data_IF_263211693317
#
_entry.id   IF_263211693317
#
_cell.length_a   1.000
_cell.length_b   1.000
_cell.length_c   1.000
_cell.angle_alpha   90.00
_cell.angle_beta   90.00
_cell.angle_gamma   90.00
#
_symmetry.space_group_name_H-M   'P 1'
#
loop_
_entity.id
_entity.type
_entity.pdbx_description
1 polymer ?
#
# COMPACT_ATOMS: atom_id res chain seq x y z
N UNK A 1 28.92 -6.64 -11.65
CA UNK A 1 28.59 -7.44 -10.35
C UNK A 1 27.00 -7.75 -10.83
N UNK A 2 26.53 -8.72 -10.67
CA UNK A 2 24.90 -9.25 -11.38
C UNK A 2 24.42 -10.14 -10.45
N UNK A 3 23.26 -9.11 -9.79
CA UNK A 3 22.35 -9.25 -9.02
C UNK A 3 21.42 -10.18 -9.48
N UNK A 4 21.52 -11.50 -8.66
CA UNK A 4 20.29 -12.59 -9.05
C UNK A 4 19.23 -11.90 -8.34
N UNK A 5 18.05 -11.42 -8.87
CA UNK A 5 16.29 -11.11 -7.46
C UNK A 5 16.19 -12.60 -7.72
N UNK A 6 16.16 -13.10 -6.37
CA UNK A 6 15.44 -14.61 -5.91
C UNK A 6 14.10 -14.57 -5.80
N UNK A 7 13.60 -15.29 -6.40
CA UNK A 7 11.77 -15.61 -5.68
C UNK A 7 11.59 -15.20 -4.31
N UNK A 8 10.39 -14.55 -4.40
CA UNK A 8 9.61 -14.03 -3.20
C UNK A 8 9.18 -15.55 -2.66
N UNK A 9 10.44 -15.90 -1.32
CA UNK A 9 9.81 -16.92 -0.87
C UNK A 9 8.41 -16.69 0.80
N UNK A 10 7.53 -17.06 0.14
CA UNK A 10 6.68 -17.07 1.53
C UNK A 10 7.53 -18.00 2.38
N UNK A 11 7.32 -17.01 3.79
CA UNK A 11 7.87 -18.43 5.41
C UNK A 11 6.17 -18.64 5.52
N UNK A 12 6.09 -19.78 5.64
CA UNK A 12 4.89 -20.90 5.77
C UNK A 12 4.75 -20.98 7.45
N UNK A 13 4.18 -20.37 8.46
CA UNK A 13 4.05 -20.89 9.40
C UNK A 13 2.66 -21.89 9.86
N UNK A 14 3.09 -22.99 10.65
CA UNK A 14 2.29 -24.09 10.64
C UNK A 14 0.86 -23.51 11.68
N UNK A 15 0.14 -24.11 11.02
CA UNK A 15 -1.48 -23.89 11.47
C UNK A 15 -1.23 -24.77 12.89
N UNK A 16 -2.07 -24.17 14.22
CA UNK A 16 -3.53 -25.47 14.99
C UNK A 16 -4.90 -24.76 14.63
N UNK A 17 -5.91 -26.13 14.20
CA UNK A 17 -6.83 -25.46 13.97
C UNK A 17 -7.93 -25.83 15.46
N UNK A 18 -8.84 -24.83 15.60
CA UNK A 18 -9.85 -25.36 16.30
C UNK A 18 -11.09 -24.43 15.39
N UNK A 19 -12.20 -24.34 15.21
CA UNK A 19 -13.17 -24.48 14.54
C UNK A 19 -14.49 -24.27 16.03
N UNK A 20 -15.19 -22.95 16.54
CA UNK A 20 -16.38 -23.06 16.54
C UNK A 20 -16.96 -21.78 15.78
N UNK A 21 -18.07 -22.22 15.25
CA UNK A 21 -18.93 -21.09 14.73
C UNK A 21 -20.16 -20.54 15.04
N UNK A 22 -20.56 -19.32 15.96
CA UNK A 22 -21.88 -18.77 16.09
C UNK A 22 -21.96 -17.57 15.52
N UNK A 23 -22.58 -17.45 14.77
CA UNK A 23 -23.47 -16.31 14.09
C UNK A 23 -24.06 -15.53 14.73
N UNK A 24 -23.14 -14.32 14.86
CA UNK A 24 -23.80 -12.71 15.26
C UNK A 24 -23.75 -12.12 14.06
N UNK A 25 -24.44 -11.71 13.05
CA UNK A 25 -24.80 -10.84 12.10
C UNK A 25 -24.15 -9.76 11.98
N UNK A 26 -23.12 -8.74 11.51
CA UNK A 26 -22.77 -7.44 12.17
C UNK A 26 -23.47 -6.42 11.45
N UNK A 27 -23.96 -5.38 11.92
CA UNK A 27 -24.58 -4.69 11.03
C UNK A 27 -23.81 -3.38 11.41
N UNK A 28 -23.65 -3.08 9.70
CA UNK A 28 -22.47 -1.38 9.54
C UNK A 28 -23.45 -0.02 10.25
N UNK A 29 -24.57 -0.20 10.09
CA UNK A 29 -25.01 0.96 11.12
C UNK A 29 -24.58 0.86 12.05
N UNK A 30 -24.82 -0.55 13.08
CA UNK A 30 -24.67 -0.15 14.19
C UNK A 30 -22.81 0.35 14.70
N UNK A 31 -22.01 -0.42 14.25
CA UNK A 31 -20.77 -0.08 14.48
C UNK A 31 -20.29 1.76 14.18
N UNK A 32 -21.40 2.19 13.00
CA UNK A 32 -20.66 3.51 12.75
C UNK A 32 -21.68 4.33 13.58
N UNK A 33 -22.70 3.88 14.31
CA UNK A 33 -23.48 4.49 15.40
C UNK A 33 -22.41 4.79 16.62
N UNK A 34 -22.36 3.56 17.10
CA UNK A 34 -21.28 3.29 17.94
C UNK A 34 -19.57 4.48 17.69
N UNK A 35 -19.16 4.62 16.93
CA UNK A 35 -18.23 5.35 16.30
C UNK A 35 -18.83 6.09 16.53
N UNK A 36 -19.45 7.38 15.82
CA UNK A 36 -20.17 8.91 16.01
C UNK A 36 -20.35 8.89 17.90
N UNK A 37 -20.30 7.64 18.34
CA UNK A 37 -20.92 8.19 19.89
C UNK A 37 -19.76 8.17 20.63
N UNK A 38 -18.81 7.25 20.25
CA UNK A 38 -17.00 7.46 21.05
C UNK A 38 -16.54 8.46 20.58
N UNK A 39 -17.37 9.55 19.82
CA UNK A 39 -16.64 10.79 18.60
C UNK A 39 -16.37 11.76 20.10
N UNK A 40 -16.05 11.79 21.21
CA UNK A 40 -15.56 12.67 21.92
C UNK A 40 -14.92 13.79 21.66
N UNK A 41 -13.97 13.85 21.17
CA UNK A 41 -13.22 14.52 20.42
C UNK A 41 -13.61 15.87 19.30
N UNK A 42 -14.44 15.84 18.81
CA UNK A 42 -15.41 16.85 18.35
C UNK A 42 -16.56 17.52 19.01
N UNK A 43 -16.81 19.04 19.59
CA UNK A 43 -17.75 19.23 20.22
C UNK A 43 -18.87 19.04 19.09
N UNK A 44 -20.04 18.50 18.79
CA UNK A 44 -21.21 18.93 18.33
C UNK A 44 -22.09 19.49 19.05
N UNK A 45 -21.65 21.39 18.74
CA UNK A 45 -22.94 22.07 19.54
C UNK A 45 -23.99 22.38 18.78
N UNK A 46 -25.13 21.33 18.91
CA UNK A 46 -26.53 21.54 18.82
C UNK A 46 -27.18 23.23 19.52
N UNK A 47 -26.58 23.84 19.18
CA UNK A 47 -27.08 25.14 19.51
C UNK A 47 -26.36 26.71 19.63
N UNK A 48 -26.72 27.81 18.91
CA UNK A 48 -26.45 28.85 18.20
C UNK A 48 -25.23 29.68 18.84
N UNK A 49 -23.73 29.26 18.36
CA UNK A 49 -23.02 30.30 18.70
C UNK A 49 -21.73 29.95 17.43
N UNK A 50 -21.51 30.96 17.33
CA UNK A 50 -20.50 31.92 16.22
C UNK A 50 -19.16 30.85 15.76
N UNK A 51 -19.15 30.01 15.20
CA UNK A 51 -18.07 29.27 14.48
C UNK A 51 -16.82 30.24 14.28
N UNK A 52 -16.34 30.72 15.25
CA UNK A 52 -15.05 30.89 14.51
C UNK A 52 -13.78 29.67 13.98
N UNK A 53 -13.29 29.94 13.19
CA UNK A 53 -12.93 28.72 12.41
C UNK A 53 -11.11 28.35 13.13
N UNK A 54 -11.28 27.68 14.01
CA UNK A 54 -10.43 26.91 14.83
C UNK A 54 -9.87 25.42 13.91
N UNK A 55 -9.41 25.64 12.95
CA UNK A 55 -8.53 24.33 12.68
C UNK A 55 -8.20 23.34 13.95
N UNK A 56 -8.47 22.09 13.68
CA UNK A 56 -8.16 21.38 15.24
C UNK A 56 -6.71 21.32 15.07
N UNK A 57 -5.93 21.80 16.55
CA UNK A 57 -4.67 21.92 16.51
C UNK A 57 -4.15 20.73 16.27
N UNK A 58 -4.46 19.79 16.43
CA UNK A 58 -4.15 18.03 16.17
C UNK A 58 -3.72 18.33 14.68
N UNK A 59 -4.41 18.34 14.10
CA UNK A 59 -4.27 18.12 11.95
C UNK A 59 -2.93 19.38 11.88
N UNK A 60 -3.16 20.39 12.71
CA UNK A 60 -1.89 21.25 11.74
C UNK A 60 -0.65 20.91 12.65
N UNK A 61 -0.24 19.72 14.03
CA UNK A 61 1.03 19.56 14.08
C UNK A 61 1.07 17.97 13.66
N UNK A 62 0.06 17.37 12.77
CA UNK A 62 0.71 15.91 12.05
C UNK A 62 0.89 16.47 10.27
N UNK A 63 0.14 17.73 10.30
CA UNK A 63 0.86 17.95 8.52
C UNK A 63 1.98 18.58 8.78
N UNK A 64 2.52 18.95 10.12
CA UNK A 64 4.10 19.45 9.99
C UNK A 64 4.86 18.37 9.96
N UNK A 65 4.47 17.12 11.13
CA UNK A 65 5.28 16.23 11.27
C UNK A 65 5.20 15.15 9.86
N UNK A 66 4.43 15.23 8.73
CA UNK A 66 4.71 14.87 7.22
C UNK A 66 5.37 15.15 6.80
N UNK A 67 5.74 17.06 6.54
CA UNK A 67 6.76 17.17 5.81
C UNK A 67 7.79 17.29 6.49
N UNK A 68 8.16 17.00 7.55
CA UNK A 68 9.51 16.76 8.05
C UNK A 68 10.04 15.65 8.27
N UNK A 69 9.16 14.54 8.35
CA UNK A 69 9.18 12.87 7.79
C UNK A 69 9.70 13.29 6.17
N UNK A 70 8.73 13.75 5.22
CA UNK A 70 9.43 13.82 3.73
C UNK A 70 10.87 14.48 3.61
N UNK A 71 11.25 15.48 4.27
CA UNK A 71 12.41 16.04 4.55
C UNK A 71 13.23 15.08 4.77
N UNK A 72 12.99 14.25 5.95
CA UNK A 72 13.84 13.24 6.38
C UNK A 72 14.02 12.18 5.64
N UNK A 73 12.92 11.56 5.01
CA UNK A 73 12.84 10.71 4.02
C UNK A 73 13.86 10.79 2.45
N UNK A 74 13.96 12.07 2.22
CA UNK A 74 14.51 12.61 1.17
C UNK A 74 15.83 12.68 1.42
N UNK A 75 16.66 12.63 2.50
CA UNK A 75 18.11 12.69 2.78
C UNK A 75 18.56 11.45 3.11
N UNK A 76 17.51 10.43 3.26
CA UNK A 76 18.15 8.83 3.67
C UNK A 76 17.83 7.94 2.47
N UNK A 77 16.68 8.60 1.64
CA UNK A 77 16.52 7.62 -0.15
C UNK A 77 18.13 7.75 -0.95
N UNK A 78 17.83 6.53 -1.08
CA UNK A 78 19.34 6.48 -2.62
C UNK A 78 18.72 6.82 -3.85
N UNK A 79 20.17 7.33 -4.11
CA UNK A 79 19.78 8.17 -5.34
C UNK A 79 18.50 7.72 -6.10
N UNK A 80 18.85 6.18 -6.51
CA UNK A 80 18.06 5.48 -7.50
C UNK A 80 16.59 5.31 -7.02
N UNK A 81 16.23 5.66 -5.56
CA UNK A 81 15.02 5.56 -5.29
C UNK A 81 14.73 6.72 -5.53
N UNK A 82 15.37 7.62 -5.18
CA UNK A 82 14.81 9.44 -5.95
C UNK A 82 14.27 9.53 -7.03
N UNK A 83 15.44 9.09 -8.06
CA UNK A 83 15.06 9.01 -9.64
C UNK A 83 13.72 8.23 -9.48
N UNK A 84 13.34 7.09 -9.36
CA UNK A 84 12.66 5.90 -9.46
C UNK A 84 11.19 7.48 -8.82
N UNK A 85 11.28 7.70 -7.81
CA UNK A 85 9.42 8.00 -7.16
C UNK A 85 9.73 9.38 -8.07
N UNK A 86 10.77 10.32 -8.48
CA UNK A 86 10.17 11.15 -8.78
C UNK A 86 9.68 11.56 -10.34
N UNK A 87 9.43 10.02 -11.04
CA UNK A 87 8.70 9.42 -11.99
C UNK A 87 7.21 9.82 -11.89
N UNK A 88 6.82 9.29 -10.51
CA UNK A 88 5.27 9.51 -10.32
C UNK A 88 4.41 10.94 -10.91
N UNK A 89 3.61 10.81 -11.39
CA UNK A 89 2.63 11.82 -11.76
C UNK A 89 1.40 11.71 -11.53
N UNK A 90 0.02 12.75 -11.29
CA UNK A 90 -0.99 12.70 -11.11
C UNK A 90 -2.06 11.57 -11.19
N UNK A 91 -1.04 11.08 -12.86
CA UNK A 91 -2.24 9.58 -13.28
C UNK A 91 -1.61 8.46 -12.52
N UNK A 92 -0.82 8.59 -11.70
CA UNK A 92 -0.48 7.48 -11.03
C UNK A 92 -0.65 7.05 -9.57
N UNK A 93 -1.00 8.00 -9.13
CA UNK A 93 -1.96 7.56 -8.20
C UNK A 93 -3.80 8.27 -7.93
N UNK A 94 -4.56 7.16 -7.78
CA UNK A 94 -5.56 7.62 -7.70
C UNK A 94 -6.09 7.51 -6.36
N UNK A 95 -6.81 8.48 -6.00
CA UNK A 95 -7.18 8.32 -3.93
C UNK A 95 -8.62 8.28 -4.51
N UNK A 96 -9.56 7.44 -3.75
CA UNK A 96 -11.05 7.35 -3.54
C UNK A 96 -11.15 7.88 -1.93
N UNK A 97 -11.56 8.58 -2.09
CA UNK A 97 -12.26 9.71 -1.15
C UNK A 97 -12.87 8.65 -0.08
N UNK A 98 -12.68 9.36 1.30
CA UNK A 98 -13.63 8.50 2.39
C UNK A 98 -13.98 9.41 3.66
N UNK A 99 -14.66 8.62 4.94
CA UNK A 99 -14.80 9.46 5.88
C UNK A 99 -13.50 9.92 6.87
N UNK A 100 -13.14 8.92 7.29
CA UNK A 100 -12.13 8.60 8.31
C UNK A 100 -10.96 8.99 8.22
N UNK A 101 -10.23 8.70 7.04
CA UNK A 101 -9.05 8.87 6.30
C UNK A 101 -8.40 10.18 5.55
N UNK A 102 -7.64 10.26 5.10
CA UNK A 102 -7.13 11.05 4.26
C UNK A 102 -5.97 11.38 3.77
N UNK A 103 -5.92 9.70 2.88
CA UNK A 103 -4.28 9.64 2.60
C UNK A 103 -3.59 11.01 1.86
N UNK A 104 -4.58 11.76 1.12
CA UNK A 104 -4.28 12.93 0.18
C UNK A 104 -3.33 13.58 0.82
N UNK A 105 -4.01 13.99 2.13
CA UNK A 105 -2.88 14.76 2.70
C UNK A 105 -1.63 14.82 2.96
N UNK A 106 -0.99 13.22 3.28
CA UNK A 106 0.10 12.98 3.21
C UNK A 106 1.06 12.77 2.28
N UNK A 107 0.40 12.63 1.33
CA UNK A 107 0.58 12.89 -0.45
C UNK A 107 0.93 14.08 -0.44
N UNK A 108 0.17 15.07 -0.43
CA UNK A 108 -0.02 16.62 -0.42
C UNK A 108 1.52 17.09 0.46
N UNK A 109 1.72 16.48 1.48
CA UNK A 109 2.85 16.89 2.32
C UNK A 109 3.94 16.48 1.93
N UNK A 110 4.52 15.23 1.62
CA UNK A 110 5.37 14.78 0.77
C UNK A 110 5.51 14.85 -0.67
N UNK A 111 4.78 16.00 -1.71
CA UNK A 111 4.88 16.43 -2.67
C UNK A 111 5.08 15.29 -3.94
N UNK A 112 4.08 14.40 -3.39
CA UNK A 112 3.46 13.48 -4.47
C UNK A 112 1.76 13.68 -4.86
N UNK A 113 2.33 13.75 -6.14
CA UNK A 113 1.42 13.93 -7.17
C UNK A 113 0.04 12.81 -7.06
N UNK A 114 -1.18 13.63 -7.00
CA UNK A 114 -2.36 12.52 -7.09
C UNK A 114 -3.55 12.94 -7.44
N UNK A 115 -4.42 12.00 -8.24
CA UNK A 115 -5.72 12.58 -8.51
C UNK A 115 -6.78 11.70 -7.44
N UNK A 116 -7.96 12.54 -6.90
CA UNK A 116 -8.94 12.58 -6.32
C UNK A 116 -9.93 12.25 -7.16
N UNK A 117 -10.46 10.73 -6.81
CA UNK A 117 -12.09 10.05 -7.33
C UNK A 117 -12.86 10.90 -7.29
N UNK A 118 -13.54 11.88 -7.83
CA UNK A 118 -14.60 12.61 -7.67
C UNK A 118 -16.12 12.47 -8.00
N UNK A 119 -15.51 12.03 -9.66
CA UNK A 119 -16.36 11.16 -10.72
C UNK A 119 -16.15 9.59 -10.90
N UNK A 120 -17.17 9.16 -11.47
CA UNK A 120 -16.60 7.87 -12.72
C UNK A 120 -15.11 8.13 -13.38
N UNK A 121 -14.25 7.39 -12.89
CA UNK A 121 -12.67 6.98 -13.76
C UNK A 121 -13.08 5.98 -13.85
N UNK A 122 -12.30 6.06 -15.56
CA UNK A 122 -11.44 4.75 -16.26
C UNK A 122 -9.97 4.18 -15.49
N UNK A 123 -10.08 2.91 -14.74
CA UNK A 123 -8.67 2.84 -14.13
C UNK A 123 -7.79 2.50 -15.32
N UNK A 124 -6.73 2.46 -15.19
CA UNK A 124 -5.25 2.56 -15.65
C UNK A 124 -4.72 1.24 -15.11
N UNK A 125 -4.09 -0.01 -15.51
CA UNK A 125 -3.58 -1.49 -14.47
C UNK A 125 -1.78 -0.92 -14.18
N UNK A 126 -1.36 0.44 -14.99
CA UNK A 126 -0.21 1.01 -14.36
C UNK A 126 -0.22 1.79 -12.84
N UNK A 127 -1.85 2.04 -12.75
CA UNK A 127 -2.09 3.43 -11.25
C UNK A 127 -1.93 2.10 -9.75
N UNK A 128 -1.66 3.21 -8.95
CA UNK A 128 -2.15 2.72 -7.58
C UNK A 128 -3.38 3.60 -7.06
N UNK A 129 -4.43 2.40 -6.78
CA UNK A 129 -5.49 3.29 -5.94
C UNK A 129 -5.46 2.91 -4.86
N UNK A 130 -5.64 4.32 -3.61
CA UNK A 130 -5.79 4.14 -2.29
C UNK A 130 -7.30 4.26 -2.10
N UNK A 131 -7.59 3.51 -1.27
CA UNK A 131 -9.04 4.17 -0.85
C UNK A 131 -8.84 4.42 0.62
N UNK A 132 -8.94 5.73 1.21
CA UNK A 132 -9.56 5.97 2.52
C UNK A 132 -10.47 5.70 3.21
N UNK A 133 -10.88 5.34 4.40
CA UNK A 133 -11.61 4.63 4.89
C UNK A 133 -12.62 5.49 4.84
N UNK A 134 -14.44 4.75 4.95
CA UNK A 134 -14.88 3.31 4.86
C UNK A 134 -14.25 2.46 3.03
N UNK A 135 -14.75 3.68 2.24
CA UNK A 135 -14.38 3.69 0.76
C UNK A 135 -15.51 3.12 -0.20
N UNK A 136 -16.50 3.06 0.63
CA UNK A 136 -17.77 2.09 -0.34
C UNK A 136 -18.45 3.07 -1.08
N UNK A 137 -17.64 4.41 -1.38
CA UNK A 137 -18.51 5.11 -2.56
C UNK A 137 -17.36 5.92 -3.47
N UNK A 138 -16.82 4.38 -4.11
CA UNK A 138 -16.23 4.17 -5.61
C UNK A 138 -17.15 4.26 -6.52
N UNK A 139 -16.46 5.57 -7.83
CA UNK A 139 -17.27 4.96 -9.06
C UNK A 139 -15.95 4.52 -10.14
N UNK A 140 -16.05 4.06 -9.94
CA UNK A 140 -14.47 2.91 -10.37
C UNK A 140 -15.03 2.39 -12.00
N UNK A 141 -14.48 2.40 -13.31
CA UNK A 141 -14.82 1.63 -14.02
C UNK A 141 -13.42 0.70 -14.87
N UNK A 142 -13.73 -0.08 -15.29
CA UNK A 142 -11.96 -0.72 -16.08
C UNK A 142 -13.06 -2.34 -16.85
N UNK A 143 -12.82 -1.62 -18.17
CA UNK A 143 -13.08 -3.28 -19.09
C UNK A 143 -14.66 -3.52 -19.03
N UNK A 144 -15.06 -2.56 -19.12
CA UNK A 144 -16.60 -2.39 -18.63
C UNK A 144 -17.51 -3.46 -18.17
N UNK A 145 -16.57 -3.30 -16.92
CA UNK A 145 -17.03 -3.50 -15.58
C UNK A 145 -17.06 -2.08 -14.44
N UNK A 146 -17.97 -2.09 -13.26
CA UNK A 146 -18.41 -0.78 -12.56
C UNK A 146 -17.92 -1.28 -11.42
N UNK A 147 -17.80 -0.54 -10.25
CA UNK A 147 -17.17 -1.02 -8.51
C UNK A 147 -16.22 -1.88 -8.57
N UNK A 148 -16.66 -2.73 -7.43
CA UNK A 148 -15.42 -3.65 -6.87
C UNK A 148 -15.33 -5.03 -8.25
N UNK A 149 -16.03 -4.92 -8.96
CA UNK A 149 -15.63 -6.00 -10.43
C UNK A 149 -14.72 -4.93 -11.21
N UNK A 150 -14.75 -4.10 -11.41
CA UNK A 150 -13.59 -3.43 -12.02
C UNK A 150 -12.63 -3.40 -11.53
N UNK A 151 -12.49 -3.35 -9.85
CA UNK A 151 -11.35 -3.07 -9.49
C UNK A 151 -10.74 -4.56 -8.90
N UNK A 152 -11.57 -5.57 -9.02
CA UNK A 152 -10.86 -7.06 -9.44
C UNK A 152 -10.33 -6.69 -10.36
N UNK A 153 -10.69 -7.01 -12.16
CA UNK A 153 -10.12 -6.85 -13.28
C UNK A 153 -9.16 -5.94 -13.53
N UNK A 154 -8.99 -4.76 -12.81
CA UNK A 154 -7.95 -3.94 -12.79
C UNK A 154 -6.59 -3.95 -12.32
N UNK A 155 -6.68 -5.28 -10.90
CA UNK A 155 -5.63 -5.76 -10.38
C UNK A 155 -5.02 -6.56 -10.66
N UNK A 156 -6.11 -7.72 -10.96
CA UNK A 156 -5.99 -8.71 -12.22
C UNK A 156 -4.95 -8.63 -13.16
N UNK A 157 -5.07 -7.28 -14.02
CA UNK A 157 -4.23 -6.47 -15.01
C UNK A 157 -2.83 -5.85 -14.43
N UNK A 158 -2.99 -5.86 -13.37
CA UNK A 158 -1.07 -5.05 -12.46
C UNK A 158 -1.62 -3.88 -11.77
N UNK A 159 -2.91 -3.51 -11.28
CA UNK A 159 -3.09 -2.67 -10.60
C UNK A 159 -2.67 -2.78 -9.40
N UNK A 160 -2.36 -1.25 -8.77
CA UNK A 160 -2.25 -1.53 -7.18
C UNK A 160 -3.31 -1.36 -6.51
N UNK A 161 -3.70 -1.76 -5.18
CA UNK A 161 -4.52 -1.50 -4.04
C UNK A 161 -3.98 -1.44 -2.83
N UNK A 162 -4.63 0.07 -2.32
CA UNK A 162 -4.05 0.06 -1.13
C UNK A 162 -5.24 0.46 -0.26
N UNK A 163 -5.55 -0.07 1.22
CA UNK A 163 -6.84 0.23 1.57
C UNK A 163 -6.92 0.41 3.24
N UNK A 164 -7.59 0.94 4.19
CA UNK A 164 -7.47 1.08 4.92
C UNK A 164 -8.84 1.06 6.22
N UNK A 165 -8.39 0.23 7.14
CA UNK A 165 -9.51 0.56 7.89
C UNK A 165 -10.69 -0.36 7.55
N UNK A 166 -11.70 -0.14 8.09
CA UNK A 166 -12.98 0.01 7.13
C UNK A 166 -13.36 -1.01 5.93
N UNK A 167 -11.98 -0.14 4.89
CA UNK A 167 -12.27 -0.67 3.85
C UNK A 167 -12.40 -1.88 3.16
N UNK A 168 -11.63 -2.51 4.25
CA UNK A 168 -11.42 -3.86 4.48
C UNK A 168 -12.95 -4.71 3.87
N UNK A 169 -13.65 -4.41 4.76
CA UNK A 169 -15.51 -5.26 4.79
C UNK A 169 -16.25 -4.58 3.37
N UNK A 170 -16.02 -3.12 3.24
CA UNK A 170 -16.62 -2.15 2.19
C UNK A 170 -15.68 -2.59 0.73
N UNK A 171 -14.36 -3.04 0.33
CA UNK A 171 -13.66 -2.82 -0.62
C UNK A 171 -13.19 -4.01 -0.76
N UNK A 172 -12.31 -4.40 0.22
CA UNK A 172 -11.34 -5.69 0.24
C UNK A 172 -12.12 -6.99 0.16
N UNK A 173 -12.87 -7.34 1.12
CA UNK A 173 -13.95 -8.71 0.82
C UNK A 173 -14.71 -8.82 -0.28
N UNK A 174 -15.44 -7.55 -0.91
CA UNK A 174 -16.09 -7.79 -1.61
C UNK A 174 -15.34 -7.78 -3.13
N UNK A 175 -14.25 -7.48 -3.12
CA UNK A 175 -13.15 -6.96 -4.53
C UNK A 175 -12.28 -8.51 -4.47
N UNK A 176 -12.39 -9.11 -3.68
CA UNK A 176 -11.08 -10.13 -3.18
C UNK A 176 -11.53 -11.12 -1.95
N UNK A 177 -12.61 -11.75 -2.24
CA UNK A 177 -13.15 -12.51 -1.61
C UNK A 177 -12.62 -13.98 -1.46
N UNK A 178 -11.87 -14.25 -0.02
CA UNK A 178 -11.14 -15.24 0.54
C UNK A 178 -9.58 -15.42 0.68
N UNK A 179 -9.01 -14.02 0.77
CA UNK A 179 -8.01 -13.89 1.22
C UNK A 179 -7.69 -13.33 2.76
N UNK A 180 -8.64 -12.38 3.10
CA UNK A 180 -8.94 -11.43 4.38
C UNK A 180 -10.27 -11.26 4.63
N UNK A 181 -10.37 -11.73 6.08
CA UNK A 181 -11.95 -10.70 6.44
C UNK A 181 -11.19 -10.16 7.79
N UNK A 182 -12.59 -9.44 8.24
CA UNK A 182 -12.63 -8.62 9.29
C UNK A 182 -12.20 -10.13 10.80
N UNK A 183 -11.31 -9.13 11.52
CA UNK A 183 -11.54 -9.96 13.02
C UNK A 183 -12.73 -9.95 13.66
N UNK A 184 -12.47 -11.04 14.59
CA UNK A 184 -13.71 -10.94 15.89
C UNK A 184 -14.11 -10.21 16.62
N UNK A 185 -12.85 -9.14 17.15
CA UNK A 185 -12.94 -8.12 18.15
C UNK A 185 -12.59 -6.87 17.04
N UNK A 186 -13.44 -5.78 17.79
CA UNK A 186 -12.64 -4.51 17.18
C UNK A 186 -11.79 -3.87 18.02
N UNK A 187 -10.74 -2.89 17.43
CA UNK A 187 -9.63 -1.77 18.51
C UNK A 187 -10.25 -1.22 19.28
N UNK A 188 -9.39 -1.25 20.37
CA UNK A 188 -9.63 -0.34 21.40
C UNK A 188 -9.14 1.24 20.66
N UNK A 189 -8.94 2.57 21.55
CA UNK A 189 -7.93 3.59 21.09
C UNK A 189 -6.34 3.18 21.68
N UNK A 190 -5.91 2.55 20.83
CA UNK A 190 -4.46 1.95 21.53
C UNK A 190 -3.37 2.40 20.53
N UNK A 191 -2.40 2.54 21.33
CA UNK A 191 -0.83 2.71 20.68
C UNK A 191 -0.11 1.06 20.46
N UNK A 192 0.12 0.87 19.63
CA UNK A 192 0.59 -0.73 19.40
C UNK A 192 2.21 -0.63 18.99
N UNK A 193 2.84 -1.74 19.50
CA UNK A 193 3.82 -1.69 19.17
C UNK A 193 3.81 -2.94 17.33
N UNK A 194 4.53 -2.46 16.52
CA UNK A 194 4.89 -3.07 15.12
C UNK A 194 6.58 -3.83 15.25
N UNK A 195 5.90 -5.30 15.15
CA UNK A 195 6.95 -6.02 14.75
C UNK A 195 6.91 -6.03 13.04
N UNK A 196 8.13 -5.63 12.64
CA UNK A 196 8.45 -5.92 10.86
C UNK A 196 8.19 -7.56 10.69
N UNK A 197 7.09 -8.02 10.48
CA UNK A 197 6.98 -9.75 10.27
C UNK A 197 7.93 -9.93 8.97
N UNK A 198 8.14 -9.12 8.03
CA UNK A 198 8.89 -9.15 6.72
C UNK A 198 9.53 -8.15 6.93
N UNK A 199 10.98 -7.96 7.53
CA UNK A 199 11.95 -7.32 7.96
C UNK A 199 13.10 -7.15 6.55
N UNK A 200 12.62 -8.21 5.72
CA UNK A 200 13.69 -8.38 4.70
C UNK A 200 13.10 -7.36 3.12
N UNK A 201 11.19 -7.46 3.64
CA UNK A 201 10.76 -7.12 2.50
C UNK A 201 11.08 -5.84 1.73
N UNK A 202 10.80 -5.49 0.50
CA UNK A 202 11.22 -4.09 0.23
C UNK A 202 10.01 -3.01 0.62
N UNK A 203 9.09 -3.82 0.84
CA UNK A 203 7.96 -2.80 1.55
C UNK A 203 8.05 -2.27 3.54
N UNK A 204 9.17 -2.74 3.84
CA UNK A 204 9.16 -2.47 5.44
C UNK A 204 10.79 -2.25 5.62
N UNK A 205 11.62 -1.93 4.59
CA UNK A 205 12.95 -1.58 4.29
C UNK A 205 12.36 0.16 5.14
N UNK A 206 13.70 0.50 5.95
CA UNK A 206 13.83 1.61 6.93
C UNK A 206 12.21 2.08 7.70
N UNK A 207 11.54 1.09 7.52
CA UNK A 207 10.48 1.67 8.75
C UNK A 207 11.34 1.88 10.20
N UNK A 208 12.43 0.53 10.75
CA UNK A 208 12.98 0.31 11.79
C UNK A 208 14.37 -0.01 11.66
N UNK A 209 15.48 0.08 11.84
CA UNK A 209 16.40 -0.30 12.26
C UNK A 209 16.75 -0.74 13.61
N UNK A 210 17.18 -1.63 13.99
CA UNK A 210 17.61 -2.41 15.44
C UNK A 210 16.47 -2.08 16.47
N UNK A 211 16.64 -1.66 17.58
CA UNK A 211 15.62 -2.77 18.58
C UNK A 211 14.19 -1.90 18.76
N UNK A 212 14.34 -0.66 18.30
CA UNK A 212 12.94 0.33 18.06
C UNK A 212 12.05 -0.06 17.34
N UNK A 213 10.87 -0.66 18.49
CA UNK A 213 10.25 -1.25 17.20
C UNK A 213 8.83 0.16 17.36
N UNK A 214 8.62 0.31 15.60
CA UNK A 214 7.77 1.23 15.80
C UNK A 214 6.32 1.33 16.29
N UNK A 215 5.59 2.90 16.72
CA UNK A 215 4.66 2.36 17.29
C UNK A 215 3.25 3.25 16.31
N UNK A 216 1.85 2.30 16.39
CA UNK A 216 1.18 2.95 15.51
C UNK A 216 0.01 3.08 16.08
N UNK A 217 -0.82 3.82 16.10
CA UNK A 217 -2.26 4.10 16.22
C UNK A 217 -3.33 3.37 15.72
N UNK A 218 -4.06 2.75 16.95
CA UNK A 218 -5.08 2.45 16.45
C UNK A 218 -6.38 3.14 16.81
N UNK A 219 -7.77 3.35 15.95
CA UNK A 219 -8.43 4.22 16.22
C UNK A 219 -9.48 3.14 16.83
N UNK A 220 -10.48 3.50 17.97
CA UNK A 220 -11.23 2.69 18.27
C UNK A 220 -12.52 2.20 17.36
N UNK A 221 -12.66 0.97 17.58
CA UNK A 221 -13.76 0.99 16.11
C UNK A 221 -12.76 0.49 15.11
N UNK A 222 -11.67 0.04 14.85
CA UNK A 222 -11.26 -0.46 13.83
C UNK A 222 -10.73 -2.26 13.36
N UNK A 223 -10.50 -2.12 12.06
CA UNK A 223 -11.06 -3.45 12.37
C UNK A 223 -9.80 -4.58 11.84
N UNK A 224 -9.25 -5.73 13.11
CA UNK A 224 -8.37 -6.44 12.65
C UNK A 224 -8.48 -7.71 11.58
N UNK A 225 -7.39 -7.92 10.95
CA UNK A 225 -7.31 -8.57 10.22
C UNK A 225 -6.90 -10.26 10.51
N UNK A 226 -8.01 -10.91 9.55
CA UNK A 226 -8.21 -12.29 10.42
C UNK A 226 -7.74 -13.01 8.45
N UNK A 227 -6.77 -13.73 8.77
CA UNK A 227 -6.23 -14.55 7.29
C UNK A 227 -6.98 -15.38 7.03
N UNK A 228 -7.29 -15.95 6.10
CA UNK A 228 -8.60 -16.97 5.41
C UNK A 228 -7.37 -17.73 4.65
N UNK A 229 -6.63 -17.22 4.06
CA UNK A 229 -5.29 -18.00 2.85
C UNK A 229 -3.65 -17.86 3.52
N UNK A 230 -3.78 -18.39 4.48
CA UNK A 230 -2.19 -18.17 5.00
C UNK A 230 -0.64 -18.37 4.33
N UNK A 231 -1.23 -19.41 3.05
CA UNK A 231 -0.08 -19.39 2.15
C UNK A 231 -0.15 -18.26 1.06
N UNK A 232 -1.07 -17.95 0.95
CA UNK A 232 -1.05 -16.21 -0.20
C UNK A 232 -0.94 -15.33 0.45
N UNK A 233 -0.97 -15.10 1.60
CA UNK A 233 -1.18 -13.47 2.40
C UNK A 233 0.24 -13.17 2.71
N UNK A 234 1.35 -12.35 2.55
CA UNK A 234 2.10 -11.93 3.54
C UNK A 234 1.71 -11.11 4.08
N UNK A 235 2.09 -11.04 5.53
CA UNK A 235 2.17 -9.87 6.90
C UNK A 235 3.91 -8.98 6.99
N UNK A 236 2.72 -8.22 6.81
CA UNK A 236 4.00 -7.27 6.28
C UNK A 236 4.60 -6.64 7.37
N UNK A 237 3.78 -6.45 8.10
CA UNK A 237 3.34 -5.64 9.95
C UNK A 237 2.13 -6.16 10.69
N UNK A 238 3.22 -6.67 11.93
CA UNK A 238 2.38 -7.41 12.78
C UNK A 238 2.54 -6.90 14.42
N UNK A 239 1.55 -7.08 15.13
CA UNK A 239 1.87 -6.65 16.61
C UNK A 239 1.64 -8.10 17.66
N UNK A 240 2.47 -8.60 18.48
CA UNK A 240 1.68 -9.56 19.40
C UNK A 240 0.92 -8.86 20.37
N UNK A 241 1.01 -7.78 20.91
CA UNK A 241 -0.06 -7.31 21.41
C UNK A 241 -1.63 -6.99 20.89
N UNK A 242 -0.89 -6.76 19.51
CA UNK A 242 -2.72 -6.66 18.55
C UNK A 242 -3.26 -8.18 18.91
N UNK A 243 -2.45 -9.28 18.62
CA UNK A 243 -2.86 -10.84 19.02
C UNK A 243 -3.62 -11.21 19.64
N UNK A 244 -2.48 -10.34 21.37
CA UNK A 244 -3.19 -10.36 22.70
C UNK A 244 -4.17 -10.48 22.79
N UNK A 245 -4.50 -8.48 22.42
CA UNK A 245 -5.92 -8.35 23.03
C UNK A 245 -7.23 -8.54 21.97
N UNK A 246 -6.78 -8.69 20.95
CA UNK A 246 -7.97 -8.54 19.46
C UNK A 246 -7.94 -9.73 18.57
N UNK A 247 -6.95 -10.74 19.47
CA UNK A 247 -6.73 -12.54 18.48
C UNK A 247 -6.26 -12.21 17.27
N UNK A 248 -6.13 -10.91 16.33
CA UNK A 248 -5.52 -11.28 15.53
C UNK A 248 -4.12 -10.29 15.30
N UNK A 249 -3.26 -10.97 14.41
CA UNK A 249 -1.66 -10.18 14.70
C UNK A 249 -1.57 -9.36 13.72
N UNK A 250 -1.96 -8.86 12.69
CA UNK A 250 -1.17 -8.47 11.43
C UNK A 250 -2.08 -7.03 11.61
N UNK A 251 -1.52 -6.12 11.50
CA UNK A 251 -1.34 -4.87 11.03
C UNK A 251 -1.34 -4.29 9.99
N UNK A 252 -0.69 -4.64 8.88
CA UNK A 252 -0.49 -4.99 7.13
C UNK A 252 -0.20 -5.54 6.66
N UNK A 253 -0.98 -6.27 5.55
CA UNK A 253 -1.09 -7.48 4.52
C UNK A 253 -0.85 -7.19 3.45
N UNK A 254 0.05 -7.95 2.71
CA UNK A 254 -0.37 -8.04 1.03
C UNK A 254 -0.51 -9.16 0.75
N UNK A 255 -1.33 -9.32 -0.77
CA UNK A 255 -1.21 -10.29 -1.82
C UNK A 255 -1.40 -10.24 -2.72
N UNK A 256 -1.50 -11.06 -3.54
CA UNK A 256 -1.58 -11.33 -5.14
C UNK A 256 -2.60 -11.14 -5.78
N UNK A 257 -2.84 -10.73 -6.78
CA UNK A 257 -4.25 -10.80 -7.91
C UNK A 257 -3.94 -10.70 -8.90
N UNK A 258 -3.63 -11.96 -9.81
CA UNK A 258 -2.89 -12.18 -11.16
C UNK A 258 -1.72 -11.19 -10.88
N UNK A 259 -1.87 -10.18 -12.06
CA UNK A 259 -0.28 -9.28 -11.51
C UNK A 259 0.22 -8.68 -10.77
N UNK A 260 -1.24 -7.79 -10.25
CA UNK A 260 -1.20 -6.93 -9.38
C UNK A 260 -1.21 -7.12 -8.08
N UNK A 261 -1.55 -6.32 -7.08
CA UNK A 261 -1.41 -6.34 -5.43
C UNK A 261 -2.14 -5.46 -4.95
N UNK A 262 -2.42 -6.35 -4.00
CA UNK A 262 -3.84 -5.63 -2.78
C UNK A 262 -2.67 -5.56 -1.58
N UNK A 263 -2.66 -4.17 -1.15
CA UNK A 263 -1.99 -4.17 0.34
C UNK A 263 -3.41 -3.59 1.35
N UNK A 264 -3.57 -4.22 2.11
CA UNK A 264 -4.52 -3.44 3.32
C UNK A 264 -3.88 -3.36 4.61
N UNK A 265 -4.76 -2.45 5.36
CA UNK A 265 -4.13 -1.86 6.79
C UNK A 265 -4.81 -1.54 7.63
N UNK A 266 -4.37 -1.62 8.79
CA UNK A 266 -6.12 -1.90 9.77
C UNK A 266 -5.42 -0.17 10.52
N UNK A 267 -4.79 0.44 10.37
CA UNK A 267 -4.72 1.96 10.85
C UNK A 267 -4.52 2.37 9.62
N UNK A 268 -5.51 4.01 9.97
CA UNK A 268 -5.24 5.07 9.00
C UNK A 268 -3.35 5.55 8.81
N UNK A 269 -3.67 6.33 7.56
CA UNK A 269 -2.41 6.98 7.45
C UNK A 269 -2.17 8.38 7.79
N UNK A 270 -3.42 9.01 7.72
CA UNK A 270 -3.98 10.94 7.99
C UNK A 270 -3.94 10.99 9.44
N UNK A 271 -4.89 10.18 10.27
CA UNK A 271 -5.74 10.07 11.51
C UNK A 271 -4.39 9.26 12.79
N UNK A 272 -3.32 9.77 12.84
CA UNK A 272 -2.29 9.61 13.77
C UNK A 272 -2.35 10.25 14.93
N UNK A 273 -1.61 9.57 15.75
CA UNK A 273 -2.04 10.68 17.38
C UNK A 273 -0.22 11.15 17.57
N UNK A 274 0.11 12.74 18.40
CA UNK A 274 1.11 12.57 18.28
C UNK A 274 2.04 12.08 20.05
N UNK A 275 1.03 11.77 20.11
CA UNK A 275 1.23 10.90 21.83
C UNK A 275 2.50 9.85 21.17
N UNK A 276 3.61 9.61 22.13
CA UNK A 276 4.43 8.11 22.64
C UNK A 276 3.59 7.34 23.62
N UNK A 277 3.69 6.26 22.98
CA UNK A 277 3.28 5.05 23.62
C UNK A 277 4.00 4.92 25.32
N UNK A 278 5.63 4.91 25.25
CA UNK A 278 6.31 5.01 26.27
C UNK A 278 6.54 6.03 27.58
N UNK A 279 5.98 6.05 28.69
CA UNK A 279 6.17 7.75 29.24
C UNK A 279 7.68 8.06 29.33
N UNK A 280 9.05 7.46 29.05
CA UNK A 280 10.24 8.05 28.75
C UNK A 280 10.47 8.83 27.48
N UNK A 281 9.75 8.59 26.38
CA UNK A 281 9.05 9.23 25.25
C UNK A 281 8.45 10.44 25.05
N UNK A 282 7.54 10.33 25.98
CA UNK A 282 6.44 11.83 25.78
C UNK A 282 7.28 12.99 26.77
N UNK A 283 8.55 13.24 26.60
CA UNK A 283 9.08 14.65 26.93
C UNK A 283 10.46 14.94 25.19
N UNK A 284 10.32 13.09 24.70
CA UNK A 284 11.59 13.93 23.75
C UNK A 284 10.69 14.58 22.32
N UNK A 285 11.70 15.08 21.91
CA UNK A 285 11.45 15.48 20.62
C UNK A 285 11.63 15.07 19.28
N UNK A 286 11.25 15.26 17.90
CA UNK A 286 11.54 15.09 16.55
C UNK A 286 12.92 15.04 16.52
N UNK A 287 13.44 15.73 17.08
CA UNK A 287 15.28 16.07 17.28
C UNK A 287 15.60 14.63 17.60
N UNK A 288 15.14 14.15 18.74
CA UNK A 288 15.67 12.79 19.25
C UNK A 288 15.33 11.84 18.58
N UNK A 289 14.11 11.69 17.71
CA UNK A 289 13.80 10.37 17.16
C UNK A 289 14.78 10.68 15.85
N UNK A 290 15.05 11.80 15.47
CA UNK A 290 15.63 12.01 13.63
C UNK A 290 17.56 11.68 14.62
N UNK A 291 18.08 11.66 15.22
CA UNK A 291 19.65 11.94 15.56
C UNK A 291 19.57 10.54 16.25
N UNK A 292 18.87 9.96 17.50
CA UNK A 292 19.10 8.72 18.30
C UNK A 292 18.61 7.51 17.76
N UNK A 293 17.81 7.64 16.59
CA UNK A 293 16.47 6.67 15.86
C UNK A 293 16.96 6.17 14.51
N UNK A 294 16.74 7.15 13.62
CA UNK A 294 16.93 7.25 12.38
C UNK A 294 18.69 7.30 12.22
N UNK A 295 19.30 7.61 13.05
CA UNK A 295 21.15 7.97 12.96
C UNK A 295 21.34 8.98 12.25
N UNK A 296 20.65 10.04 11.95
CA UNK A 296 20.70 11.20 11.59
C UNK A 296 22.15 12.08 12.19
N UNK A 297 22.94 12.93 11.54
CA UNK A 297 23.86 13.34 12.22
C UNK A 297 23.05 15.53 12.95
N UNK A 298 23.39 15.73 13.49
CA UNK A 298 23.03 16.62 14.25
C UNK A 298 23.02 18.31 12.63
N UNK A 299 23.83 18.21 11.83
CA UNK A 299 24.26 19.14 10.94
C UNK A 299 22.30 18.70 9.49
N UNK A 300 22.71 17.21 9.57
CA UNK A 300 21.23 17.01 8.75
C UNK A 300 19.94 16.90 9.26
N UNK A 301 19.77 16.74 10.71
CA UNK A 301 19.01 17.30 11.38
C UNK A 301 18.50 18.55 11.36
N UNK A 302 19.18 19.70 11.55
CA UNK A 302 19.70 21.18 11.43
C UNK A 302 18.51 21.31 10.34
N UNK A 303 19.03 20.63 9.43
CA UNK A 303 18.46 21.29 7.77
C UNK A 303 17.08 20.90 7.63
N UNK A 304 16.60 19.77 8.30
CA UNK A 304 14.89 19.84 8.90
C UNK A 304 14.07 20.63 8.80
N UNK A 305 14.95 21.58 10.08
CA UNK A 305 13.85 22.75 10.88
C UNK A 305 12.83 22.09 12.03
N UNK A 306 12.65 22.59 12.40
CA UNK A 306 11.65 22.46 13.53
C UNK A 306 11.57 21.09 14.42
N UNK A 307 12.59 20.21 14.25
CA UNK A 307 12.39 18.90 15.06
C UNK A 307 12.04 18.75 16.67
N UNK A 308 13.21 20.24 17.16
CA UNK A 308 12.69 20.39 18.46
C UNK A 308 11.67 20.95 18.90
N UNK A 309 10.25 21.33 18.19
CA UNK A 309 9.57 22.03 18.41
C UNK A 309 8.10 20.82 18.55
N UNK A 310 8.36 20.15 17.44
CA UNK A 310 7.36 18.58 17.16
C UNK A 310 7.90 17.37 18.35
N UNK A 311 6.74 16.83 19.01
CA UNK A 311 6.85 15.41 19.18
C UNK A 311 7.56 14.41 19.12
N UNK A 312 8.27 13.32 19.69
CA UNK A 312 8.52 12.30 18.72
C UNK A 312 7.58 11.55 18.51
N UNK A 313 6.22 11.11 19.31
CA UNK A 313 5.33 10.24 18.65
C UNK A 313 4.55 10.60 17.38
N UNK A 314 4.88 12.18 17.25
CA UNK A 314 4.13 12.75 15.38
C UNK A 314 4.85 12.49 14.77
N UNK A 315 6.00 13.00 14.93
CA UNK A 315 7.64 12.46 13.83
C UNK A 315 7.38 10.42 13.53
N UNK A 316 7.53 9.95 14.36
CA UNK A 316 7.64 8.59 14.26
C UNK A 316 6.62 8.04 14.01
N UNK A 317 5.02 8.56 13.86
CA UNK A 317 3.81 7.82 13.59
C UNK A 317 3.68 8.57 11.47
N UNK A 318 4.52 9.68 11.86
CA UNK A 318 4.42 10.17 10.30
C UNK A 318 5.30 9.66 9.47
N UNK A 319 6.77 9.66 9.94
CA UNK A 319 7.61 9.03 9.18
C UNK A 319 7.24 7.75 8.63
N UNK A 320 6.72 6.73 10.00
CA UNK A 320 6.85 5.50 9.31
C UNK A 320 5.78 5.38 8.29
N UNK A 321 4.58 5.78 8.63
CA UNK A 321 3.58 6.22 7.52
C UNK A 321 4.13 6.29 6.18
N UNK A 322 4.77 7.41 6.75
CA UNK A 322 4.82 7.66 4.91
C UNK A 322 6.30 7.08 3.94
N UNK A 323 6.98 6.32 4.27
CA UNK A 323 8.16 5.82 4.49
C UNK A 323 7.27 4.41 3.89
N UNK A 324 6.52 3.55 4.73
CA UNK A 324 5.71 2.66 4.12
C UNK A 324 4.93 2.80 3.40
N UNK A 325 4.09 3.88 3.08
CA UNK A 325 3.68 4.08 1.58
C UNK A 325 4.55 4.40 0.34
N UNK A 326 5.91 4.96 0.83
CA UNK A 326 6.96 5.17 -0.34
C UNK A 326 7.41 4.13 -0.50
N UNK A 327 7.41 2.73 0.16
CA UNK A 327 8.27 1.41 -0.29
C UNK A 327 7.42 1.01 -1.63
N UNK A 328 5.67 1.27 -0.91
CA UNK A 328 4.93 0.68 -2.04
C UNK A 328 4.87 1.15 -3.31
N UNK A 329 5.17 2.43 -3.24
CA UNK A 329 5.28 3.62 -4.88
C UNK A 329 6.59 2.98 -5.67
N UNK A 330 7.68 2.49 -4.64
CA UNK A 330 9.19 2.37 -5.50
C UNK A 330 8.85 0.58 -6.01
N UNK A 331 8.28 -0.17 -4.76
CA UNK A 331 7.66 -1.78 -5.73
C UNK A 331 6.79 -1.39 -6.74
N UNK A 332 5.97 -0.82 -6.91
CA UNK A 332 5.02 -0.65 -7.93
C UNK A 332 5.72 -0.49 -9.87
N UNK A 333 6.83 1.35 -9.03
CA UNK A 333 7.22 1.73 -10.08
C UNK A 333 8.63 0.45 -10.75
N UNK A 334 9.16 -0.17 -9.78
CA UNK A 334 10.21 -1.24 -9.97
C UNK A 334 9.65 -2.33 -10.93
N UNK A 335 8.42 -2.77 -10.87
CA UNK A 335 8.00 -3.55 -11.45
C UNK A 335 7.51 -3.62 -12.90
N UNK A 336 7.12 -1.97 -12.70
CA UNK A 336 6.60 -1.55 -14.16
C UNK A 336 7.50 -1.30 -15.11
N UNK A 337 9.13 -0.89 -14.67
CA UNK A 337 10.28 -0.62 -15.34
C UNK A 337 10.84 -1.87 -15.23
N UNK A 338 10.55 -2.70 -14.76
CA UNK A 338 11.17 -4.31 -15.41
C UNK A 338 10.14 -5.25 -16.63
N UNK A 339 8.28 -5.11 -16.40
CA UNK A 339 8.27 -5.59 -17.61
C UNK A 339 8.26 -4.62 -18.70
N UNK A 340 8.47 -3.29 -19.06
CA UNK A 340 8.93 -2.11 -20.03
C UNK A 340 10.56 -2.94 -20.28
N UNK A 341 11.25 -3.32 -19.53
CA UNK A 341 12.70 -3.68 -20.06
C UNK A 341 11.96 -5.01 -20.81
N UNK A 342 11.89 -6.09 -20.33
CA UNK A 342 11.29 -7.06 -20.98
C UNK A 342 10.65 -7.22 -21.84
N UNK A 343 9.33 -6.41 -22.35
CA UNK A 343 9.19 -6.37 -23.37
C UNK A 343 9.73 -5.57 -24.43
N UNK A 344 10.98 -5.13 -24.22
CA UNK A 344 11.86 -4.10 -25.14
C UNK A 344 12.54 -5.30 -25.73
N UNK A 345 13.01 -5.98 -24.64
CA UNK A 345 14.28 -7.10 -24.68
C UNK A 345 13.08 -8.42 -26.11
N UNK A 346 12.19 -8.39 -25.75
CA UNK A 346 11.22 -9.27 -26.62
C UNK A 346 11.16 -8.72 -28.07
N UNK A 347 10.81 -7.57 -27.85
CA UNK A 347 11.18 -6.95 -29.35
C UNK A 347 12.08 -7.29 -29.87
N UNK A 348 13.40 -6.59 -29.69
CA UNK A 348 14.73 -6.47 -30.23
C UNK A 348 14.97 -8.04 -30.53
N UNK A 349 14.72 -8.62 -29.72
CA UNK A 349 14.96 -10.28 -30.02
C UNK A 349 14.19 -10.67 -31.63
N UNK A 350 13.23 -10.23 -31.62
CA UNK A 350 11.87 -10.73 -32.60
C UNK A 350 11.93 -10.02 -33.93
N UNK A 351 12.49 -8.72 -33.93
CA UNK A 351 13.25 -7.66 -35.05
C UNK A 351 14.28 -8.21 -35.85
N UNK A 352 15.37 -9.11 -34.57
CA UNK A 352 16.63 -9.66 -34.65
C UNK A 352 16.29 -11.08 -35.67
N UNK A 353 15.70 -11.68 -34.98
CA UNK A 353 14.85 -13.18 -35.91
C UNK A 353 14.34 -12.46 -37.52
N UNK A 354 13.48 -11.71 -37.48
CA UNK A 354 12.71 -11.13 -38.71
C UNK A 354 13.83 -10.76 -39.59
N UNK A 355 15.06 -10.00 -39.17
CA UNK A 355 15.87 -9.63 -40.26
C UNK A 355 17.49 -10.93 -40.48
N UNK A 356 17.37 -12.12 -39.69
CA UNK A 356 17.60 -13.49 -39.85
C UNK A 356 17.59 -14.27 -40.99
N UNK A 357 15.76 -14.25 -40.86
CA UNK A 357 15.18 -14.53 -41.61
C UNK A 357 14.76 -14.36 -43.10
N UNK A 358 15.43 -12.87 -43.20
CA UNK A 358 15.02 -12.47 -44.52
C UNK A 358 16.78 -12.31 -45.21
N UNK A 359 17.71 -12.65 -44.55
CA UNK A 359 18.72 -12.30 -44.90
C UNK A 359 19.17 -14.01 -44.85
N UNK A 360 18.48 -14.88 -45.00
CA UNK A 360 18.58 -16.32 -45.39
C UNK A 360 18.21 -16.34 -46.94
N UNK A 361 19.20 -16.48 -47.97
CA UNK A 361 18.83 -16.68 -49.26
C UNK A 361 18.19 -17.47 -49.31
N UNK A 362 17.11 -17.39 -50.03
CA UNK A 362 16.06 -18.00 -50.99
C UNK A 362 16.71 -19.24 -51.29
N UNK A 363 16.21 -20.76 -50.91
CA UNK A 363 16.57 -22.16 -51.28
C UNK A 363 15.75 -22.33 -52.48
N UNK A 364 16.78 -22.04 -53.67
CA UNK A 364 16.16 -21.99 -54.72
C UNK A 364 15.35 -23.69 -54.83
N UNK A 365 14.20 -23.85 -54.92
CA UNK A 365 13.11 -24.81 -55.30
C UNK A 365 13.99 -25.33 -56.65
N UNK A 366 14.99 -26.50 -56.64
CA UNK A 366 15.24 -27.37 -57.04
C UNK A 366 14.17 -27.59 -58.19
N UNK A 367 14.00 -27.28 -59.33
CA UNK A 367 13.30 -27.87 -60.51
C UNK A 367 13.14 -29.57 -60.13
N UNK A 368 11.78 -29.59 -59.97
CA UNK A 368 10.80 -31.34 -60.39
C UNK A 368 11.77 -31.50 -61.43
N UNK A 369 12.39 -32.81 -61.50
CA UNK A 369 13.11 -33.53 -62.68
C UNK A 369 11.63 -33.87 -63.66
N UNK A 370 11.76 -33.44 -65.06
CA UNK A 370 11.42 -34.03 -66.15
C UNK A 370 11.00 -34.99 -66.44
N UNK A 371 10.38 -36.13 -66.38
CA UNK A 371 11.00 -37.36 -66.61
C UNK A 371 9.32 -38.50 -67.33
N UNK A 372 9.51 -38.22 -68.57
CA UNK A 372 8.85 -39.18 -69.61
C UNK A 372 7.63 -39.27 -69.83
N UNK A 373 7.05 -38.97 -70.83
CA UNK A 373 6.02 -39.59 -72.22
C UNK A 373 6.27 -40.74 -71.82
N UNK A 374 4.45 -42.03 -71.01
CA UNK A 374 4.66 -42.86 -71.47
C UNK A 374 3.52 -43.26 -72.72
N UNK A 375 3.47 -43.34 -73.70
CA UNK A 375 2.55 -43.51 -74.94
C UNK A 375 2.35 -45.13 -74.81
N UNK A 376 0.84 -45.50 -74.66
CA UNK A 376 0.05 -46.48 -75.37
C UNK A 376 0.08 -47.69 -74.93
N UNK A 377 -0.86 -48.80 -74.17
CA UNK A 377 -1.17 -49.84 -75.15
C UNK A 377 -2.49 -50.24 -74.05
N UNK A 378 -3.55 -49.93 -74.34
CA UNK A 378 -4.57 -50.57 -73.83
C UNK A 378 -4.78 -51.65 -75.20
N UNK A 379 -5.12 -52.86 -74.39
CA UNK A 379 -6.63 -53.42 -74.18
C UNK A 379 -6.43 -54.08 -72.91
#
# INVERSE_FOLDING_TARGET
MSYSWGNDTSASWGNSSNSNSEGGGFSYASAKAKYDTDKGYACGCTGSCSCGSKKSKLSQNMDQAYKMSTRILNNILEPSEKDLISRLTETDLLVVPGQYDSVEKVLAASGRPYRMNTNYVELDPKQIVMFNCPGGNHRLRYKGKTGTDALRNFTEDGGFVITTDWALSEVVMKAFPGYIERGKRNTGNDLVEVDLVASGSPYTRGLGNGSLKPIWWLEGSSYPIHLLRNENVDILLGSEEMKSKYLDMPIAVKFPVGEGRVVHVTSHFYLQTTKSKYAAQQHKTGLDFATKFLGMTESEANQIGNLESTSFGALESAYTSTRFLHNIFLEKLRRENQKSFTAQQKQLKATFSLEQLAASPAMSVRALPNSKKSTKLIP
#
